data_IF_055790974721
#
_entry.id   IF_055790974721
#
_cell.length_a   1.000
_cell.length_b   1.000
_cell.length_c   1.000
_cell.angle_alpha   90.00
_cell.angle_beta   90.00
_cell.angle_gamma   90.00
#
_symmetry.space_group_name_H-M   'P 1'
#
loop_
_entity.id
_entity.type
_entity.pdbx_description
1 polymer ?
#
# COMPACT_ATOMS: atom_id res chain seq x y z
N UNK A 1 17.64 -2.42 11.00
CA UNK A 1 16.04 -2.65 11.60
C UNK A 1 16.07 -2.81 12.70
N UNK A 2 17.27 -3.82 13.37
CA UNK A 2 16.89 -4.15 15.09
C UNK A 2 17.16 -2.95 15.74
N UNK A 3 18.50 -2.36 15.88
CA UNK A 3 18.85 -1.34 16.27
C UNK A 3 17.81 0.30 16.67
N UNK A 4 16.77 0.21 15.77
CA UNK A 4 15.58 1.57 16.18
C UNK A 4 14.74 0.72 17.05
N UNK A 5 14.44 -0.09 16.88
CA UNK A 5 13.33 -0.81 17.17
C UNK A 5 13.74 -1.38 18.99
N UNK A 6 15.04 -1.48 19.14
CA UNK A 6 15.56 -1.85 20.26
C UNK A 6 15.81 -0.10 21.34
N UNK A 7 15.98 0.58 20.49
CA UNK A 7 16.26 1.86 21.36
C UNK A 7 14.54 2.45 21.76
N UNK A 8 13.66 1.81 20.83
CA UNK A 8 12.52 2.46 21.20
C UNK A 8 11.71 1.61 22.51
N UNK A 9 11.90 0.22 22.36
CA UNK A 9 11.78 -0.59 23.65
C UNK A 9 12.19 0.26 25.08
N UNK A 10 13.50 0.81 24.86
CA UNK A 10 13.97 1.17 25.95
C UNK A 10 13.09 2.20 26.60
N UNK A 11 12.73 2.85 26.30
CA UNK A 11 11.54 4.61 26.37
C UNK A 11 9.95 4.30 26.16
N UNK A 12 9.83 3.04 26.14
CA UNK A 12 7.95 3.03 26.02
C UNK A 12 7.42 1.64 26.87
N UNK A 13 6.75 1.57 27.29
CA UNK A 13 5.76 0.56 28.10
C UNK A 13 5.22 -0.52 27.40
N UNK A 14 5.01 -1.90 27.90
CA UNK A 14 5.35 -3.12 27.08
C UNK A 14 3.67 -2.86 26.15
N UNK A 15 2.62 -2.07 26.35
CA UNK A 15 1.32 -1.63 25.96
C UNK A 15 1.85 -0.63 24.42
N UNK A 16 2.33 0.39 24.78
CA UNK A 16 2.97 1.28 23.70
C UNK A 16 3.73 0.93 22.69
N UNK A 17 4.81 -0.06 23.16
CA UNK A 17 5.43 -0.93 22.47
C UNK A 17 4.87 -2.09 21.74
N UNK A 18 3.75 -2.66 21.92
CA UNK A 18 3.03 -3.68 21.39
C UNK A 18 2.25 -2.61 20.08
N UNK A 19 1.68 -1.18 20.17
CA UNK A 19 1.05 -0.37 19.45
C UNK A 19 1.73 0.10 18.26
N UNK A 20 3.17 0.42 18.60
CA UNK A 20 4.36 1.25 17.58
C UNK A 20 4.38 -0.22 16.76
N UNK A 21 4.98 -1.54 17.43
CA UNK A 21 5.19 -1.60 16.47
C UNK A 21 4.15 -2.73 15.70
N UNK A 22 2.36 -2.95 15.80
CA UNK A 22 1.61 -2.97 15.61
C UNK A 22 1.81 -1.62 14.20
N UNK A 23 1.97 -0.34 14.59
CA UNK A 23 2.18 1.21 13.36
C UNK A 23 2.97 0.49 11.93
N UNK A 24 4.32 -0.05 12.97
CA UNK A 24 5.40 -0.49 11.67
C UNK A 24 4.91 -1.33 10.91
N UNK A 25 3.94 -2.31 11.79
CA UNK A 25 4.04 -3.66 10.26
C UNK A 25 2.79 -3.31 9.35
N UNK A 26 1.63 -2.17 10.23
CA UNK A 26 0.64 -1.94 9.12
C UNK A 26 1.26 -1.34 7.91
N UNK A 27 2.20 -0.18 8.18
CA UNK A 27 2.90 0.70 7.41
C UNK A 27 3.76 -0.03 6.49
N UNK A 28 4.67 -1.04 6.77
CA UNK A 28 5.03 -1.91 5.87
C UNK A 28 4.22 -2.88 5.05
N UNK A 29 3.36 -3.23 5.62
CA UNK A 29 1.59 -3.74 4.82
C UNK A 29 1.44 -3.07 4.05
N UNK A 30 1.04 -1.91 3.90
CA UNK A 30 0.59 -0.94 3.02
C UNK A 30 1.28 -0.68 1.98
N UNK A 31 2.63 -0.03 2.19
CA UNK A 31 3.57 -0.33 1.38
C UNK A 31 3.93 -1.35 0.34
N UNK A 32 3.90 -2.44 1.13
CA UNK A 32 4.00 -3.68 0.29
C UNK A 32 2.89 -3.79 -0.61
N UNK A 33 1.62 -3.51 -0.43
CA UNK A 33 0.52 -3.65 -1.12
C UNK A 33 0.35 -2.47 -2.20
N UNK A 34 1.20 -1.23 -1.74
CA UNK A 34 1.37 -0.12 -3.20
C UNK A 34 2.40 -0.91 -3.94
N UNK A 35 3.75 -1.04 -3.24
CA UNK A 35 4.37 -1.92 -4.49
C UNK A 35 4.19 -3.30 -5.23
N UNK A 36 3.17 -3.79 -5.00
CA UNK A 36 2.06 -5.02 -5.70
C UNK A 36 1.51 -4.19 -6.42
N UNK A 37 0.48 -3.88 -6.08
CA UNK A 37 -0.49 -3.19 -7.25
C UNK A 37 0.41 -2.30 -8.18
N UNK A 38 1.51 -1.26 -7.83
CA UNK A 38 2.28 -0.78 -8.84
C UNK A 38 3.33 -2.03 -10.14
N UNK A 39 3.64 -2.68 -9.12
CA UNK A 39 3.82 -4.36 -10.29
C UNK A 39 2.96 -4.73 -11.00
N UNK A 40 1.54 -5.03 -10.40
CA UNK A 40 0.58 -5.74 -11.30
C UNK A 40 0.07 -4.61 -12.47
N UNK A 41 0.16 -3.08 -12.28
CA UNK A 41 -0.13 -2.07 -12.95
C UNK A 41 0.96 -2.03 -14.36
N UNK A 42 2.54 -1.67 -14.10
CA UNK A 42 3.38 -2.11 -14.79
C UNK A 42 2.93 -3.41 -16.18
N UNK A 43 2.76 -4.47 -15.26
CA UNK A 43 2.62 -6.02 -16.01
C UNK A 43 1.26 -5.80 -16.44
N UNK A 44 0.16 -4.92 -16.43
CA UNK A 44 -0.85 -5.17 -17.06
C UNK A 44 -0.99 -3.81 -18.45
N UNK A 45 0.16 -2.67 -17.86
CA UNK A 45 0.79 -1.96 -18.98
C UNK A 45 1.18 -2.80 -20.18
N UNK A 46 2.30 -3.44 -19.98
CA UNK A 46 2.70 -4.06 -20.74
C UNK A 46 2.20 -5.16 -21.37
N UNK A 47 1.08 -5.58 -20.95
CA UNK A 47 0.17 -6.61 -21.66
C UNK A 47 -0.64 -5.80 -22.69
N UNK A 48 -1.02 -4.42 -22.38
CA UNK A 48 -1.63 -3.98 -23.06
C UNK A 48 -1.00 -3.26 -24.29
N UNK A 49 0.22 -2.88 -24.04
CA UNK A 49 1.31 -2.39 -24.99
C UNK A 49 1.06 -3.39 -26.14
N UNK A 50 1.71 -4.53 -26.02
CA UNK A 50 1.82 -5.96 -26.76
C UNK A 50 0.32 -6.21 -27.30
N UNK A 51 -1.04 -6.43 -26.84
CA UNK A 51 -2.24 -6.31 -27.40
C UNK A 51 -2.03 -5.09 -28.68
N UNK A 52 -1.88 -4.29 -28.17
CA UNK A 52 -1.77 -2.74 -29.12
C UNK A 52 -0.84 -3.35 -30.48
N UNK A 53 -0.11 -3.56 -30.13
CA UNK A 53 1.34 -4.03 -31.31
C UNK A 53 0.70 -5.19 -31.87
N UNK A 54 -0.07 -6.53 -31.51
CA UNK A 54 -0.63 -7.75 -32.15
C UNK A 54 -1.78 -6.85 -33.00
N UNK A 55 -2.87 -5.93 -32.52
CA UNK A 55 -3.98 -5.92 -32.65
C UNK A 55 -3.21 -4.91 -34.39
N UNK A 56 -2.13 -3.78 -34.60
CA UNK A 56 -2.00 -3.13 -35.60
C UNK A 56 -1.38 -4.47 -36.55
N UNK A 57 -0.30 -5.25 -36.09
CA UNK A 57 0.43 -6.01 -36.88
C UNK A 57 -1.00 -6.83 -37.61
N UNK A 58 -1.89 -7.18 -37.23
CA UNK A 58 -2.95 -8.03 -37.88
C UNK A 58 -3.89 -7.21 -38.62
N UNK A 59 -3.84 -5.84 -38.18
CA UNK A 59 -4.62 -4.91 -39.38
C UNK A 59 -6.50 -4.98 -38.75
N UNK A 60 -6.59 -4.92 -37.41
CA UNK A 60 -7.40 -5.38 -37.05
C UNK A 60 -8.14 -4.14 -37.06
N UNK A 61 -10.05 -4.05 -37.76
CA UNK A 61 -10.69 -3.10 -37.81
C UNK A 61 -11.04 -2.67 -39.70
N UNK A 62 -10.21 -3.95 -40.28
CA UNK A 62 -10.27 -3.37 -41.80
C UNK A 62 -11.52 -4.07 -42.17
N UNK A 63 -12.15 -5.26 -42.14
CA UNK A 63 -13.18 -5.86 -42.14
C UNK A 63 -14.52 -5.89 -40.79
N UNK A 64 -14.43 -5.20 -40.07
CA UNK A 64 -15.50 -5.40 -39.10
C UNK A 64 -15.43 -5.61 -37.79
N UNK A 65 -14.57 -4.63 -36.72
CA UNK A 65 -14.22 -5.24 -35.37
C UNK A 65 -14.79 -6.13 -34.71
N UNK A 66 -15.79 -6.26 -34.81
CA UNK A 66 -16.52 -7.25 -34.12
C UNK A 66 -16.49 -8.77 -34.63
N UNK A 67 -17.10 -8.65 -36.07
CA UNK A 67 -16.43 -9.90 -36.56
C UNK A 67 -15.35 -10.42 -36.55
N UNK A 68 -13.75 -9.14 -36.37
CA UNK A 68 -12.74 -9.99 -36.21
C UNK A 68 -12.86 -10.52 -34.52
N UNK A 69 -13.15 -9.94 -33.71
CA UNK A 69 -13.14 -10.02 -32.14
C UNK A 69 -13.79 -11.76 -31.81
N UNK A 70 -14.59 -12.02 -32.64
CA UNK A 70 -15.67 -13.42 -32.25
C UNK A 70 -15.20 -14.69 -33.10
N UNK A 71 -14.35 -14.01 -34.05
CA UNK A 71 -13.85 -14.91 -35.19
C UNK A 71 -12.37 -15.66 -34.68
N UNK A 72 -11.88 -14.67 -34.16
CA UNK A 72 -10.50 -15.26 -34.03
C UNK A 72 -10.20 -15.75 -32.13
N UNK A 73 -9.93 -16.89 -32.14
CA UNK A 73 -9.80 -16.93 -30.84
C UNK A 73 -8.74 -16.96 -29.98
N UNK A 74 -7.66 -15.93 -30.46
CA UNK A 74 -6.98 -14.83 -29.97
C UNK A 74 -7.46 -13.54 -29.12
N UNK A 75 -8.41 -13.12 -29.88
CA UNK A 75 -9.29 -11.96 -29.81
C UNK A 75 -9.80 -11.99 -27.93
N UNK A 76 -10.57 -13.31 -28.04
CA UNK A 76 -11.12 -13.69 -26.99
C UNK A 76 -10.55 -13.89 -25.66
N UNK A 77 -9.47 -14.26 -26.01
CA UNK A 77 -8.06 -14.55 -25.10
C UNK A 77 -7.45 -13.44 -24.53
N UNK A 78 -7.66 -12.19 -25.32
CA UNK A 78 -7.18 -10.57 -24.65
C UNK A 78 -8.35 -9.84 -23.98
N UNK A 79 -9.46 -10.56 -24.61
CA UNK A 79 -10.74 -9.93 -23.77
C UNK A 79 -11.03 -10.51 -22.45
N UNK A 80 -10.59 -11.78 -21.96
CA UNK A 80 -10.18 -12.60 -21.18
C UNK A 80 -9.36 -12.38 -20.04
N UNK A 81 -8.02 -11.83 -20.87
CA UNK A 81 -6.71 -11.13 -19.78
C UNK A 81 -7.19 -9.84 -19.75
N UNK A 82 -7.77 -8.99 -20.19
CA UNK A 82 -8.29 -7.25 -19.67
C UNK A 82 -9.18 -7.58 -19.16
N UNK A 83 -9.81 -8.46 -19.01
CA UNK A 83 -11.16 -8.55 -17.31
C UNK A 83 -10.54 -8.91 -16.59
N UNK A 84 -9.56 -10.37 -16.89
CA UNK A 84 -8.92 -10.89 -15.38
C UNK A 84 -7.97 -9.70 -14.87
N UNK A 85 -6.98 -8.89 -15.69
CA UNK A 85 -6.16 -7.57 -15.23
C UNK A 85 -6.61 -6.69 -14.32
N UNK A 86 -8.36 -6.27 -15.24
CA UNK A 86 -9.11 -5.23 -14.46
C UNK A 86 -9.35 -5.98 -12.84
N UNK A 87 -10.06 -6.79 -12.68
CA UNK A 87 -10.41 -7.31 -12.03
C UNK A 87 -9.28 -7.64 -10.60
N UNK A 88 -8.32 -8.09 -11.02
CA UNK A 88 -7.19 -8.11 -10.39
C UNK A 88 -6.30 -7.06 -9.45
N UNK A 89 -6.23 -5.63 -10.83
CA UNK A 89 -5.78 -4.45 -10.03
C UNK A 89 -6.82 -4.04 -9.47
N UNK A 90 -8.49 -3.92 -9.32
CA UNK A 90 -9.59 -3.61 -8.67
C UNK A 90 -9.26 -4.16 -7.48
N UNK A 91 -9.05 -5.92 -7.45
CA UNK A 91 -8.90 -6.20 -5.76
C UNK A 91 -7.34 -5.73 -5.62
N UNK A 92 -6.65 -6.11 -5.88
CA UNK A 92 -5.26 -4.89 -4.99
C UNK A 92 -5.84 -3.51 -4.38
N UNK A 93 -6.33 -2.90 -5.51
CA UNK A 93 -6.16 -1.50 -4.77
C UNK A 93 -7.44 -1.60 -3.53
N UNK A 94 -8.47 -2.07 -3.72
CA UNK A 94 -9.24 -2.32 -2.23
C UNK A 94 -8.26 -2.90 -1.01
N UNK A 95 -7.14 -3.51 -1.63
CA UNK A 95 -6.75 -3.96 -0.25
C UNK A 95 -5.69 -3.14 0.12
N UNK A 96 -5.47 -2.32 -0.77
CA UNK A 96 -4.44 -0.81 -0.17
C UNK A 96 -4.93 0.01 0.29
N UNK A 97 -6.18 0.29 -0.24
CA UNK A 97 -7.17 1.53 0.50
C UNK A 97 -7.22 0.87 2.39
N UNK A 98 -7.78 -0.63 2.35
CA UNK A 98 -8.11 -0.97 3.39
C UNK A 98 -6.95 -0.65 4.08
N UNK A 99 -6.16 -1.43 4.02
CA UNK A 99 -4.32 -1.32 4.38
C UNK A 99 -4.30 0.06 5.07
N UNK A 100 -4.50 0.92 4.23
CA UNK A 100 -4.03 2.43 4.17
C UNK A 100 -4.81 2.79 5.57
N UNK A 101 -6.40 3.16 5.53
CA UNK A 101 -7.32 2.83 6.32
C UNK A 101 -6.86 2.20 7.70
N UNK A 102 -6.38 1.50 8.16
CA UNK A 102 -5.66 0.28 8.88
C UNK A 102 -4.72 1.13 9.82
N UNK A 103 -3.98 1.62 8.87
CA UNK A 103 -2.64 2.35 9.11
C UNK A 103 -2.98 3.57 9.92
N UNK A 104 -3.85 4.61 8.94
CA UNK A 104 -4.19 5.86 9.47
C UNK A 104 -4.86 5.55 10.59
N UNK A 105 -5.85 4.66 11.17
CA UNK A 105 -6.69 4.68 12.17
C UNK A 105 -5.74 4.32 13.29
N UNK A 106 -4.97 3.84 13.04
CA UNK A 106 -3.81 3.19 14.56
C UNK A 106 -3.13 4.23 15.02
N UNK A 107 -2.79 5.25 13.50
CA UNK A 107 -1.57 6.41 14.00
C UNK A 107 -2.86 7.28 14.81
N UNK A 108 -3.84 7.87 14.16
CA UNK A 108 -4.52 8.37 14.82
C UNK A 108 -5.11 8.00 16.50
N UNK A 109 -5.12 6.44 16.72
CA UNK A 109 -5.45 6.46 17.88
C UNK A 109 -4.17 6.55 18.71
N UNK A 110 -3.40 6.36 18.42
CA UNK A 110 -1.74 6.50 19.17
C UNK A 110 -1.57 8.04 19.59
N UNK A 111 -1.87 8.87 18.22
CA UNK A 111 -1.65 10.35 18.42
C UNK A 111 -2.90 11.04 20.09
N UNK A 112 -4.09 9.89 19.47
CA UNK A 112 -4.90 10.70 20.61
C UNK A 112 -4.42 9.80 22.30
N UNK A 113 -4.14 8.47 22.00
CA UNK A 113 -3.64 8.13 23.44
C UNK A 113 -1.80 8.73 23.83
N UNK A 114 -1.05 9.59 23.32
CA UNK A 114 -0.02 9.80 23.96
C UNK A 114 -0.24 10.79 24.74
N UNK A 115 -1.06 11.13 24.95
CA UNK A 115 -1.47 12.00 26.44
C UNK A 115 -1.26 11.14 27.26
N UNK A 116 -2.03 10.19 27.50
CA UNK A 116 -2.44 9.21 28.19
C UNK A 116 -1.40 8.01 28.12
N UNK A 117 -0.48 7.29 27.23
CA UNK A 117 0.71 7.07 27.17
C UNK A 117 1.82 7.34 28.15
N UNK A 118 1.81 8.64 28.27
CA UNK A 118 3.09 9.60 28.92
C UNK A 118 2.36 10.52 29.49
N UNK A 119 2.16 10.05 30.38
CA UNK A 119 1.49 11.31 31.27
C UNK A 119 1.92 12.31 32.33
N UNK A 120 3.44 11.72 32.18
CA UNK A 120 4.44 12.21 33.50
C UNK A 120 5.24 13.47 32.52
N UNK A 121 5.50 14.25 33.33
CA UNK A 121 6.67 15.66 32.43
C UNK A 121 7.70 14.84 31.90
N UNK A 122 8.55 13.66 33.24
CA UNK A 122 9.99 13.03 32.83
C UNK A 122 9.83 12.15 31.68
N UNK A 123 8.36 11.29 31.04
CA UNK A 123 8.01 10.54 30.29
C UNK A 123 8.03 11.54 28.58
N UNK A 124 7.93 12.74 28.47
CA UNK A 124 7.79 13.61 27.37
C UNK A 124 9.51 13.73 26.82
N UNK A 125 10.15 13.31 27.42
CA UNK A 125 11.40 13.17 26.10
C UNK A 125 11.13 11.63 26.14
N UNK A 126 11.12 11.05 26.63
CA UNK A 126 10.77 9.72 26.35
C UNK A 126 10.11 9.57 24.98
N UNK A 127 8.87 10.10 24.98
CA UNK A 127 7.89 10.97 24.18
C UNK A 127 8.48 11.09 22.75
N UNK A 128 8.93 12.32 22.57
CA UNK A 128 9.81 12.90 21.53
C UNK A 128 10.99 12.36 20.95
N UNK A 129 11.50 11.56 21.66
CA UNK A 129 12.71 10.69 21.14
C UNK A 129 11.67 9.62 20.55
N UNK A 130 11.02 8.75 20.94
CA UNK A 130 10.02 8.00 20.41
C UNK A 130 9.37 8.29 18.79
N UNK A 131 8.82 9.99 18.80
CA UNK A 131 8.16 10.57 17.88
C UNK A 131 9.61 10.57 16.89
N UNK A 132 10.56 11.24 17.41
CA UNK A 132 11.73 11.30 16.43
C UNK A 132 11.98 10.00 15.26
N UNK A 133 12.18 9.19 16.51
CA UNK A 133 12.67 8.05 15.55
C UNK A 133 11.72 7.23 14.53
N UNK A 134 10.32 7.41 15.03
CA UNK A 134 9.52 7.19 14.18
C UNK A 134 9.29 8.01 12.89
N UNK A 135 9.57 8.84 12.87
CA UNK A 135 9.63 10.31 11.88
C UNK A 135 10.99 9.76 10.74
N UNK A 136 11.76 9.65 11.84
CA UNK A 136 13.03 9.46 10.62
C UNK A 136 13.57 7.61 10.14
N UNK A 137 13.65 6.91 10.86
CA UNK A 137 13.21 5.43 10.73
C UNK A 137 12.46 5.00 9.76
N UNK A 138 10.87 4.89 10.37
CA UNK A 138 9.82 4.20 9.53
C UNK A 138 9.22 5.30 8.91
N UNK A 139 9.64 6.96 8.87
CA UNK A 139 8.56 7.94 7.53
C UNK A 139 7.06 7.84 8.44
N UNK A 140 6.64 7.67 9.38
CA UNK A 140 5.90 7.92 10.62
C UNK A 140 5.48 9.31 11.06
N UNK A 141 4.73 9.99 10.58
CA UNK A 141 4.55 11.05 11.61
C UNK A 141 3.52 11.18 12.66
N UNK A 142 4.26 11.00 13.78
CA UNK A 142 3.05 11.32 15.07
C UNK A 142 2.99 12.47 15.62
N UNK A 143 3.48 13.86 15.53
CA UNK A 143 2.87 14.76 15.80
C UNK A 143 2.30 15.93 15.31
N UNK A 144 1.58 15.16 13.99
CA UNK A 144 0.03 15.93 14.25
C UNK A 144 -0.51 14.27 13.11
N UNK A 145 -2.05 14.87 13.44
CA UNK A 145 -3.72 14.15 12.81
C UNK A 145 -3.52 14.05 11.43
N UNK A 146 -3.39 15.11 11.22
CA UNK A 146 -3.32 15.61 9.69
C UNK A 146 -3.52 14.34 8.70
N UNK A 147 -4.40 14.42 7.57
CA UNK A 147 -4.47 13.70 6.29
C UNK A 147 -3.80 13.94 5.33
#
# INVERSE_FOLDING_TARGET
MGSALDQLDRFTDEPTKQMLRGLIKRKEKYENYRKQSLKWLVAAAVCAVSFCLFAVGKGLGRNGILAELLNDSIYLFWILAAAFAYSTAHYFKKKEEKAEGDFHKLRCEIIQKSTDLWPQPEEWKSRETVFKVMKQHYDINLYFESK
#
